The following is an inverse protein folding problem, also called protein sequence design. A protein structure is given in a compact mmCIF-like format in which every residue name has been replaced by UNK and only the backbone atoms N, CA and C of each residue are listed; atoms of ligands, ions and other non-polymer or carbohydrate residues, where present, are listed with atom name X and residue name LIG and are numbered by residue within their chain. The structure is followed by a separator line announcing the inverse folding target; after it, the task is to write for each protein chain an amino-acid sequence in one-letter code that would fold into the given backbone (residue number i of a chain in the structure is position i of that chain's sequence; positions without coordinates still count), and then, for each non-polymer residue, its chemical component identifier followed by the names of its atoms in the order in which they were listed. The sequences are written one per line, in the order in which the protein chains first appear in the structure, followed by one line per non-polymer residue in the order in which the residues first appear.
data_IF_123271990282
#
_entry.id   IF_123271990282
#
_cell.length_a   1.000
_cell.length_b   1.000
_cell.length_c   1.000
_cell.angle_alpha   90.00
_cell.angle_beta   90.00
_cell.angle_gamma   90.00
#
_symmetry.space_group_name_H-M   'P 1'
#
loop_
_entity.id
_entity.type
_entity.pdbx_description
1 polymer ?
#
# COMPACT_ATOMS: atom_id res chain seq x y z
N UNK A 1 -9.20 13.82 46.27
CA UNK A 1 -9.81 11.94 45.62
C UNK A 1 -10.18 12.52 44.59
N UNK A 2 -9.87 12.25 43.38
CA UNK A 2 -9.92 12.49 41.96
C UNK A 2 -9.42 11.01 41.72
N UNK A 3 -10.01 9.83 41.14
CA UNK A 3 -9.86 8.94 40.31
C UNK A 3 -9.53 9.56 38.79
N UNK A 4 -8.34 8.93 38.40
CA UNK A 4 -8.54 9.06 36.87
C UNK A 4 -9.09 8.13 36.41
N UNK A 5 -10.72 8.99 35.78
CA UNK A 5 -11.47 8.44 34.66
C UNK A 5 -10.53 8.52 33.42
N UNK A 6 -9.79 7.20 33.24
CA UNK A 6 -8.97 7.31 32.05
C UNK A 6 -9.65 6.04 31.33
N UNK A 7 -10.96 6.64 30.18
CA UNK A 7 -11.04 5.57 29.34
C UNK A 7 -10.76 4.50 28.89
N UNK A 8 -10.95 3.57 29.28
CA UNK A 8 -10.60 2.47 28.92
C UNK A 8 -10.47 2.20 27.25
N UNK A 9 -10.03 2.26 26.62
CA UNK A 9 -10.42 2.43 24.89
C UNK A 9 -10.24 0.52 24.46
N UNK A 10 -11.27 0.04 24.46
CA UNK A 10 -11.17 -1.49 23.71
C UNK A 10 -10.27 -1.83 22.39
N UNK A 11 -9.47 -1.70 22.90
CA UNK A 11 -8.41 -2.35 21.25
C UNK A 11 -8.66 -3.56 20.83
N UNK A 12 -9.23 -3.79 19.70
CA UNK A 12 -9.87 -5.19 18.93
C UNK A 12 -8.62 -5.10 18.23
N UNK A 13 -7.72 -6.17 19.07
CA UNK A 13 -7.15 -6.63 17.92
C UNK A 13 -7.40 -7.88 17.05
N UNK A 14 -7.62 -6.87 15.80
CA UNK A 14 -7.30 -7.66 14.99
C UNK A 14 -6.46 -8.85 14.53
N UNK A 15 -6.13 -9.76 15.56
CA UNK A 15 -5.34 -10.88 15.13
C UNK A 15 -6.05 -11.80 14.52
N UNK A 16 -6.07 -11.81 13.50
CA UNK A 16 -6.72 -12.33 11.95
C UNK A 16 -4.89 -13.02 12.23
N UNK A 17 -5.09 -14.02 11.60
CA UNK A 17 -3.55 -14.50 11.39
C UNK A 17 -3.51 -13.52 9.79
N UNK A 18 -2.99 -12.49 9.85
CA UNK A 18 -3.31 -11.30 8.77
C UNK A 18 -2.42 -11.46 7.82
N UNK A 19 -1.53 -12.80 7.23
CA UNK A 19 -0.79 -12.45 5.99
C UNK A 19 -1.98 -12.11 4.89
N UNK A 20 -2.00 -10.79 4.55
CA UNK A 20 -2.91 -10.62 3.41
C UNK A 20 -1.81 -11.41 2.28
N UNK A 21 -3.41 -12.27 1.96
CA UNK A 21 -2.82 -13.58 1.08
C UNK A 21 -2.07 -12.91 -0.54
N UNK A 22 -1.21 -14.08 -0.50
CA UNK A 22 -0.15 -13.33 -1.29
C UNK A 22 -0.20 -14.84 -2.46
N UNK A 23 -0.88 -14.26 -3.57
CA UNK A 23 -0.93 -14.94 -5.17
C UNK A 23 0.19 -15.00 -5.53
N UNK A 24 1.06 -16.36 -5.97
CA UNK A 24 1.76 -16.69 -6.54
C UNK A 24 1.75 -16.25 -8.10
N UNK A 25 2.39 -16.09 -9.00
CA UNK A 25 2.22 -15.86 -10.23
C UNK A 25 1.10 -17.06 -10.79
N UNK A 26 1.64 -18.26 -10.32
CA UNK A 26 1.09 -19.46 -10.81
C UNK A 26 -0.15 -19.80 -10.56
N UNK A 27 -0.73 -19.55 -9.24
CA UNK A 27 -1.66 -18.93 -8.56
C UNK A 27 -2.55 -18.30 -9.05
N UNK A 28 -2.65 -16.89 -9.20
CA UNK A 28 -2.78 -15.83 -10.28
C UNK A 28 -3.13 -16.76 -12.00
N UNK A 29 -2.14 -17.49 -12.91
CA UNK A 29 -2.20 -17.95 -13.53
C UNK A 29 -3.41 -19.03 -14.08
N UNK A 30 -3.85 -19.55 -13.02
CA UNK A 30 -4.65 -20.62 -12.57
C UNK A 30 -5.99 -20.37 -12.65
N UNK A 31 -6.13 -18.82 -11.86
CA UNK A 31 -7.71 -18.63 -11.68
C UNK A 31 -8.08 -17.54 -12.89
N UNK A 32 -6.78 -16.92 -13.52
CA UNK A 32 -7.67 -16.63 -14.63
C UNK A 32 -7.83 -17.59 -16.00
N UNK A 33 -7.26 -19.07 -15.55
CA UNK A 33 -7.44 -19.45 -16.70
C UNK A 33 -9.19 -20.09 -16.44
N UNK A 34 -9.40 -20.28 -15.22
CA UNK A 34 -10.37 -20.57 -14.24
C UNK A 34 -11.74 -19.88 -15.46
N UNK A 35 -11.56 -18.82 -15.10
CA UNK A 35 -12.08 -17.31 -15.90
C UNK A 35 -12.41 -17.84 -17.56
N UNK A 36 -11.63 -18.47 -18.06
CA UNK A 36 -11.09 -18.39 -19.64
C UNK A 36 -11.93 -19.44 -20.11
N UNK A 37 -12.68 -20.50 -19.13
CA UNK A 37 -13.94 -22.06 -19.57
C UNK A 37 -14.83 -21.04 -20.10
N UNK A 38 -15.46 -21.91 -21.34
CA UNK A 38 -16.89 -20.89 -21.44
C UNK A 38 -17.66 -21.38 -20.87
N UNK A 39 -18.49 -19.95 -20.62
CA UNK A 39 -19.57 -20.00 -19.07
C UNK A 39 -19.12 -19.49 -18.23
N UNK A 40 -17.78 -19.35 -17.86
CA UNK A 40 -17.62 -19.31 -16.56
C UNK A 40 -17.73 -17.15 -16.38
N UNK A 41 -18.55 -17.14 -14.96
CA UNK A 41 -18.80 -15.63 -14.58
C UNK A 41 -17.50 -15.58 -13.72
N UNK A 42 -16.67 -14.62 -14.37
CA UNK A 42 -15.72 -13.89 -13.45
C UNK A 42 -16.02 -13.50 -12.21
N UNK A 43 -17.56 -13.15 -11.81
CA UNK A 43 -17.30 -12.86 -10.43
C UNK A 43 -17.82 -13.89 -9.48
N UNK A 44 -17.98 -15.22 -9.48
CA UNK A 44 -18.29 -16.13 -9.30
C UNK A 44 -17.03 -16.91 -8.86
N UNK A 45 -15.99 -17.01 -9.51
CA UNK A 45 -14.48 -17.57 -9.88
C UNK A 45 -13.68 -16.24 -8.45
N UNK A 46 -14.15 -15.42 -8.47
CA UNK A 46 -13.29 -14.41 -7.58
C UNK A 46 -13.81 -14.68 -6.64
N UNK A 47 -15.02 -14.79 -5.93
CA UNK A 47 -15.61 -15.17 -4.65
C UNK A 47 -15.44 -16.57 -4.55
N UNK A 48 -14.51 -17.70 -5.18
CA UNK A 48 -14.14 -19.01 -4.52
C UNK A 48 -13.35 -18.11 -4.27
N UNK A 49 -12.25 -17.35 -4.20
CA UNK A 49 -11.09 -17.70 -4.60
C UNK A 49 -10.66 -16.08 -3.47
N UNK A 50 -11.76 -15.69 -2.89
CA UNK A 50 -11.80 -14.59 -1.49
C UNK A 50 -11.22 -13.02 -2.63
N UNK A 51 -11.69 -12.83 -3.72
CA UNK A 51 -11.22 -11.55 -4.52
C UNK A 51 -12.08 -11.13 -4.94
N UNK A 52 -12.06 -9.43 -5.25
CA UNK A 52 -12.77 -8.79 -5.77
C UNK A 52 -12.42 -9.05 -7.40
N UNK A 53 -13.93 -8.61 -8.22
CA UNK A 53 -14.08 -9.59 -9.52
C UNK A 53 -12.98 -8.39 -10.24
N UNK A 54 -12.92 -6.85 -9.84
CA UNK A 54 -11.78 -6.11 -10.58
C UNK A 54 -10.25 -6.69 -10.60
N UNK A 55 -10.13 -7.47 -9.48
CA UNK A 55 -8.84 -7.97 -8.99
C UNK A 55 -8.47 -9.10 -10.11
N UNK A 56 -9.21 -9.82 -10.89
CA UNK A 56 -9.41 -10.80 -11.58
C UNK A 56 -9.80 -9.90 -12.71
N UNK A 57 -10.48 -9.15 -13.60
CA UNK A 57 -10.04 -8.55 -14.77
C UNK A 57 -9.12 -8.10 -15.02
N UNK A 58 -8.38 -7.40 -13.82
CA UNK A 58 -6.93 -7.12 -14.19
C UNK A 58 -5.83 -8.02 -14.20
N UNK A 59 -6.14 -8.88 -13.74
CA UNK A 59 -5.04 -9.90 -13.89
C UNK A 59 -5.05 -10.93 -15.48
N UNK A 60 -6.70 -10.88 -16.16
CA UNK A 60 -6.79 -11.41 -17.50
C UNK A 60 -6.29 -10.53 -18.66
N UNK A 61 -6.24 -9.41 -18.17
CA UNK A 61 -5.60 -8.35 -18.87
C UNK A 61 -4.21 -8.28 -19.15
N UNK A 62 -4.07 -8.55 -18.11
CA UNK A 62 -2.24 -8.65 -17.88
C UNK A 62 -1.73 -10.15 -18.56
N UNK A 63 -2.53 -10.73 -18.17
CA UNK A 63 -1.93 -12.45 -19.27
C UNK A 63 -2.18 -11.84 -20.72
N UNK A 64 -3.20 -11.16 -21.21
CA UNK A 64 -3.68 -11.07 -22.73
C UNK A 64 -2.31 -9.87 -23.47
N UNK A 65 -1.85 -9.60 -22.74
CA UNK A 65 -1.17 -8.76 -23.17
C UNK A 65 0.65 -9.21 -23.79
N UNK A 66 1.03 -9.39 -24.60
CA UNK A 66 2.50 -10.00 -25.12
C UNK A 66 3.64 -9.59 -24.38
N UNK A 67 3.84 -10.81 -23.60
CA UNK A 67 5.39 -10.48 -23.73
C UNK A 67 5.60 -9.63 -24.75
N UNK A 68 5.88 -8.42 -24.63
CA UNK A 68 6.71 -7.49 -24.95
C UNK A 68 8.31 -7.94 -24.32
N UNK A 69 8.87 -8.09 -24.88
CA UNK A 69 10.42 -8.33 -24.47
C UNK A 69 10.40 -7.22 -24.30
N UNK A 70 11.15 -6.88 -23.01
CA UNK A 70 11.49 -5.85 -22.62
C UNK A 70 11.88 -5.18 -23.46
N UNK A 71 11.50 -3.77 -24.17
CA UNK A 71 12.85 -3.26 -24.44
C UNK A 71 13.68 -3.03 -23.35
N UNK A 72 14.56 -3.58 -24.02
CA UNK A 72 15.91 -3.66 -22.52
C UNK A 72 15.99 -2.21 -22.16
N UNK A 73 15.57 -2.04 -20.49
CA UNK A 73 15.04 -1.01 -19.85
C UNK A 73 16.15 -0.22 -19.60
N UNK A 74 16.35 0.95 -21.09
CA UNK A 74 17.37 1.84 -20.67
C UNK A 74 16.91 2.69 -19.23
N UNK A 75 17.69 1.92 -18.44
CA UNK A 75 17.84 2.16 -16.91
C UNK A 75 17.08 3.71 -17.32
N UNK A 76 16.06 3.88 -17.05
CA UNK A 76 15.94 5.32 -16.57
C UNK A 76 16.71 6.15 -14.86
N UNK A 77 17.70 6.09 -14.78
CA UNK A 77 18.61 6.25 -13.69
C UNK A 77 17.97 7.31 -13.02
N UNK A 78 17.59 7.36 -12.20
CA UNK A 78 17.18 9.05 -11.49
C UNK A 78 18.74 9.31 -10.85
N UNK A 79 18.50 10.49 -11.49
CA UNK A 79 19.83 11.67 -11.06
C UNK A 79 19.17 12.10 -9.97
N UNK A 80 20.50 12.88 -9.29
CA UNK A 80 19.77 13.73 -7.92
C UNK A 80 19.77 14.92 -8.39
N UNK A 81 19.05 15.89 -8.14
CA UNK A 81 18.98 17.37 -8.26
C UNK A 81 19.69 17.66 -6.91
N UNK A 82 20.67 18.22 -7.66
CA UNK A 82 21.59 19.51 -6.79
C UNK A 82 20.68 20.96 -6.71
N UNK A 83 20.13 21.13 -5.61
CA UNK A 83 19.72 22.30 -5.40
C UNK A 83 20.85 23.29 -4.61
N UNK A 84 20.88 24.56 -5.58
CA UNK A 84 21.80 25.40 -4.97
C UNK A 84 21.29 26.61 -4.45
N UNK A 85 21.69 26.72 -2.90
CA UNK A 85 20.68 27.51 -2.39
C UNK A 85 21.12 28.72 -2.68
N UNK A 86 20.55 29.75 -3.95
CA UNK A 86 20.44 30.99 -3.71
C UNK A 86 18.84 31.42 -4.53
N UNK A 87 18.50 32.27 -3.75
CA UNK A 87 16.87 33.44 -3.23
C UNK A 87 16.77 33.78 -4.63
N UNK A 88 15.20 33.99 -4.73
CA UNK A 88 13.93 33.21 -5.18
C UNK A 88 13.17 33.51 -6.09
N UNK A 89 12.46 32.74 -6.56
CA UNK A 89 10.85 32.84 -7.19
C UNK A 89 11.11 33.17 -9.44
N UNK A 90 10.49 32.34 -9.89
CA UNK A 90 9.58 32.09 -10.20
C UNK A 90 8.23 31.08 -10.37
N UNK A 91 6.68 31.93 -9.87
CA UNK A 91 5.45 30.75 -9.42
C UNK A 91 5.55 29.70 -10.34
N UNK A 92 4.95 28.69 -9.03
CA UNK A 92 4.83 27.15 -9.55
C UNK A 92 2.98 27.25 -10.25
N UNK A 93 3.38 26.88 -11.62
CA UNK A 93 2.15 26.51 -12.09
C UNK A 93 1.47 25.17 -12.26
N UNK A 94 0.52 24.94 -11.09
CA UNK A 94 -0.13 23.83 -10.80
C UNK A 94 -1.08 23.31 -11.47
N UNK A 95 -0.95 21.91 -12.58
CA UNK A 95 -1.79 21.13 -11.92
C UNK A 95 -1.78 20.30 -13.00
N UNK A 96 -1.86 18.77 -13.29
CA UNK A 96 -2.66 18.19 -12.61
C UNK A 96 -2.18 17.17 -11.83
N UNK A 97 -2.44 16.42 -10.70
CA UNK A 97 -2.80 15.32 -9.76
C UNK A 97 -4.17 14.53 -10.19
N UNK A 98 -4.10 13.67 -10.71
CA UNK A 98 -3.92 11.72 -9.65
C UNK A 98 -4.05 10.58 -10.60
N UNK A 99 -4.37 9.48 -10.66
CA UNK A 99 -3.43 8.58 -9.51
C UNK A 99 -2.82 7.75 -9.42
N UNK A 100 -1.73 7.13 -8.75
CA UNK A 100 -1.94 6.53 -7.60
C UNK A 100 -2.36 4.70 -7.57
N UNK A 101 -1.23 3.88 -8.06
CA UNK A 101 -1.26 2.65 -6.91
C UNK A 101 0.15 1.52 -7.26
N UNK A 102 1.10 2.18 -7.69
CA UNK A 102 2.53 1.10 -7.89
C UNK A 102 3.28 1.41 -6.20
N UNK A 103 3.20 2.29 -5.34
CA UNK A 103 3.98 2.55 -4.24
C UNK A 103 3.33 1.69 -3.04
N UNK A 104 2.51 0.60 -2.74
CA UNK A 104 1.88 0.06 -1.36
C UNK A 104 2.93 -1.43 -2.01
N UNK A 105 3.97 -1.66 -2.81
CA UNK A 105 4.19 -2.82 -3.07
C UNK A 105 5.46 -3.30 -2.87
N UNK A 106 6.64 -2.22 -2.20
CA UNK A 106 8.14 -2.21 -2.12
C UNK A 106 8.21 -2.16 -0.23
N UNK A 107 7.40 -1.86 0.36
CA UNK A 107 7.58 -1.41 1.62
C UNK A 107 7.11 -1.92 2.62
N UNK A 108 7.01 -3.46 2.84
CA UNK A 108 6.13 -3.95 3.89
C UNK A 108 6.75 -5.25 4.88
N UNK A 109 8.23 -5.53 4.26
CA UNK A 109 9.18 -5.77 5.49
C UNK A 109 9.89 -4.94 6.24
N UNK A 110 8.93 -5.03 7.48
CA UNK A 110 9.44 -4.03 8.29
C UNK A 110 8.47 -2.85 8.90
N UNK A 111 7.75 -2.52 8.40
CA UNK A 111 6.78 -1.46 8.65
C UNK A 111 5.66 -1.91 9.80
N UNK A 112 5.81 -1.11 10.91
CA UNK A 112 4.74 -0.99 12.13
C UNK A 112 3.70 0.17 11.65
N UNK A 113 2.26 -0.27 11.17
CA UNK A 113 1.69 1.13 11.23
C UNK A 113 0.77 1.02 12.17
N UNK A 114 -0.49 2.15 12.45
CA UNK A 114 -1.10 2.45 13.48
C UNK A 114 -2.18 3.33 12.79
N UNK A 115 -2.89 3.84 13.65
CA UNK A 115 -4.33 4.74 13.25
C UNK A 115 -4.62 4.90 14.67
N UNK A 116 -5.03 6.40 14.73
CA UNK A 116 -5.34 6.90 15.90
C UNK A 116 -5.92 8.39 15.39
N UNK A 117 -7.66 8.50 16.13
CA UNK A 117 -8.04 9.87 15.51
C UNK A 117 -8.16 9.60 14.05
N UNK A 118 -8.06 8.56 12.94
CA UNK A 118 -7.91 9.27 11.79
C UNK A 118 -6.77 9.57 11.29
N UNK A 119 -5.65 9.69 12.31
CA UNK A 119 -4.34 9.77 11.87
C UNK A 119 -3.36 8.13 11.73
N UNK A 120 -2.71 8.48 10.50
CA UNK A 120 -2.17 7.13 10.10
C UNK A 120 -0.92 7.55 10.46
N UNK A 121 -0.19 6.55 11.42
CA UNK A 121 1.19 6.73 11.93
C UNK A 121 2.06 5.35 10.91
N UNK A 122 3.16 5.49 10.05
CA UNK A 122 4.16 4.02 10.13
C UNK A 122 5.29 4.41 9.84
N UNK A 123 5.83 3.30 11.05
CA UNK A 123 7.06 2.90 11.22
C UNK A 123 7.95 2.13 9.96
N UNK A 124 8.58 2.41 9.93
CA UNK A 124 10.16 1.80 8.79
C UNK A 124 11.06 1.26 9.55
N UNK A 125 11.46 0.02 9.32
CA UNK A 125 11.98 -1.20 9.77
C UNK A 125 13.67 -0.16 9.89
N UNK A 126 13.92 1.29 10.13
CA UNK A 126 14.59 1.82 10.14
C UNK A 126 14.48 3.14 11.27
N UNK A 127 13.07 3.49 11.58
CA UNK A 127 12.83 4.08 12.64
C UNK A 127 13.76 4.45 14.08
N UNK A 128 14.11 5.54 14.14
CA UNK A 128 15.15 5.06 15.64
C UNK A 128 13.94 6.11 16.68
N UNK A 129 14.64 4.93 17.63
CA UNK A 129 13.47 4.93 18.71
C UNK A 129 13.32 6.09 19.57
N UNK A 130 14.26 7.21 19.40
CA UNK A 130 14.02 8.40 19.85
C UNK A 130 12.48 9.21 19.14
N UNK A 131 12.54 9.02 17.63
CA UNK A 131 11.68 9.51 16.93
C UNK A 131 10.21 9.11 17.35
N UNK A 132 10.70 7.90 17.35
CA UNK A 132 8.54 6.76 17.32
C UNK A 132 8.49 7.24 18.89
N UNK A 133 9.43 7.21 19.65
CA UNK A 133 8.92 7.84 21.06
C UNK A 133 8.73 9.25 21.34
N UNK A 134 8.96 10.17 20.62
CA UNK A 134 8.56 11.05 20.57
C UNK A 134 7.21 11.74 20.22
N UNK A 135 7.01 10.76 18.78
CA UNK A 135 5.60 10.76 18.01
C UNK A 135 4.85 10.20 19.25
N UNK A 136 4.72 9.03 19.93
CA UNK A 136 3.75 8.50 20.86
C UNK A 136 3.40 9.20 22.10
N UNK A 137 4.53 9.82 22.35
CA UNK A 137 4.54 11.18 23.60
C UNK A 137 3.31 12.16 22.97
N UNK A 138 3.95 13.12 21.27
CA UNK A 138 2.55 13.59 21.48
C UNK A 138 1.23 13.23 21.07
N UNK A 139 1.47 12.14 20.71
CA UNK A 139 0.01 11.76 20.08
C UNK A 139 -0.73 11.35 21.58
N UNK A 140 -0.33 11.33 22.76
CA UNK A 140 -0.63 10.81 24.03
C UNK A 140 -1.30 11.90 24.58
N UNK A 141 -0.72 13.25 24.73
CA UNK A 141 -0.75 14.68 24.86
C UNK A 141 -1.79 15.64 24.14
N UNK A 142 -2.64 14.90 23.49
CA UNK A 142 -4.32 14.99 22.75
C UNK A 142 -5.18 14.81 23.33
N UNK A 143 -6.06 15.21 23.90
CA UNK A 143 -7.09 14.99 24.65
C UNK A 143 -8.39 14.44 24.13
#
# INVERSE_FOLDING_TARGET
MLEPNGAVHRIEVISGTGRRRRFSADDKARIVEETLVPGAVVSEVARRHGLMPQQVFTWRRLARRPVASAPAAEATLFVPAVVETSSPSPEPVRRPRKPRRDREAADVAGTIALEIDGVSVRIGAGAEARTVAAVIRALRARP
#
